data_IF_003903594925
#
_entry.id   IF_003903594925
#
_cell.length_a   1.000
_cell.length_b   1.000
_cell.length_c   1.000
_cell.angle_alpha   90.00
_cell.angle_beta   90.00
_cell.angle_gamma   90.00
#
_symmetry.space_group_name_H-M   'P 1'
#
loop_
_entity.id
_entity.type
_entity.pdbx_description
1 polymer ?
#
# COMPACT_ATOMS: atom_id res chain seq x y z
N UNK A 1 25.47 -2.93 -15.61
CA UNK A 1 24.89 -2.25 -13.76
C UNK A 1 24.13 -2.51 -13.22
N UNK A 2 24.86 -3.14 -12.04
CA UNK A 2 24.40 -3.68 -10.83
C UNK A 2 23.33 -2.65 -10.17
N UNK A 3 21.64 -3.16 -10.35
CA UNK A 3 21.29 -2.48 -9.19
C UNK A 3 21.43 -3.07 -8.07
N UNK A 4 21.81 -2.09 -6.95
CA UNK A 4 22.12 -2.81 -5.23
C UNK A 4 21.24 -3.25 -5.35
N UNK A 5 20.35 -3.85 -4.76
CA UNK A 5 19.22 -4.38 -4.12
C UNK A 5 19.63 -3.61 -2.58
N UNK A 6 19.00 -2.76 -2.35
CA UNK A 6 19.56 -2.12 -0.30
C UNK A 6 18.13 -3.10 -0.01
N UNK A 7 18.63 -3.56 0.90
CA UNK A 7 18.19 -4.57 1.84
C UNK A 7 17.62 -3.73 3.03
N UNK A 8 16.56 -3.24 2.64
CA UNK A 8 16.02 -2.36 4.23
C UNK A 8 15.56 -3.55 4.87
N UNK A 9 16.25 -3.69 6.32
CA UNK A 9 16.21 -4.19 7.07
C UNK A 9 14.60 -3.63 7.89
N UNK A 10 13.78 -4.86 7.52
CA UNK A 10 12.45 -4.36 8.17
C UNK A 10 12.62 -4.55 10.06
N UNK A 11 13.41 -5.13 10.66
CA UNK A 11 14.03 -4.94 12.12
C UNK A 11 13.73 -3.74 13.28
N UNK A 12 13.84 -2.73 11.69
CA UNK A 12 14.14 -1.32 12.91
C UNK A 12 12.97 -0.51 12.42
N UNK A 13 12.04 -0.66 11.83
CA UNK A 13 10.28 -0.22 11.04
C UNK A 13 9.68 -0.39 12.76
N UNK A 14 9.26 0.44 13.63
CA UNK A 14 8.51 0.43 14.70
C UNK A 14 7.13 1.07 13.98
N UNK A 15 6.16 -0.09 13.91
CA UNK A 15 4.45 0.52 13.18
C UNK A 15 4.03 -0.80 12.33
N UNK A 16 3.08 -0.39 11.10
CA UNK A 16 2.40 -1.07 10.85
C UNK A 16 2.62 -0.37 8.94
N UNK A 17 3.38 -1.29 8.37
CA UNK A 17 4.04 -0.89 6.58
C UNK A 17 3.98 -1.60 6.01
N UNK A 18 3.95 -1.45 4.66
CA UNK A 18 4.07 -2.52 3.33
C UNK A 18 4.73 -1.37 2.51
N UNK A 19 6.01 -2.49 2.41
CA UNK A 19 6.92 -2.46 0.90
C UNK A 19 6.94 -2.96 -0.03
N UNK A 20 6.97 -2.42 -1.01
CA UNK A 20 6.50 -2.99 -2.67
C UNK A 20 6.61 -1.93 -3.80
N UNK A 21 5.97 -2.18 -4.77
CA UNK A 21 5.96 -1.42 -6.06
C UNK A 21 4.61 -0.62 -6.33
N UNK A 22 4.50 0.59 -5.97
CA UNK A 22 3.15 1.36 -7.13
C UNK A 22 3.22 0.79 -8.47
N UNK A 23 2.34 0.37 -8.38
CA UNK A 23 1.81 0.12 -9.99
C UNK A 23 1.35 1.38 -11.11
N UNK A 24 0.41 1.70 -10.35
CA UNK A 24 -0.80 2.17 -10.84
C UNK A 24 -1.41 3.20 -10.34
N UNK A 25 -2.27 4.67 -10.24
CA UNK A 25 -3.09 5.41 -9.66
C UNK A 25 -4.37 5.69 -10.76
N UNK A 26 -5.56 5.39 -9.80
CA UNK A 26 -6.39 6.09 -9.66
C UNK A 26 -7.34 6.70 -8.72
N UNK A 27 -8.22 7.20 -9.16
CA UNK A 27 -8.88 8.19 -8.35
C UNK A 27 -10.67 7.77 -8.56
N UNK A 28 -11.27 9.00 -7.54
CA UNK A 28 -12.69 8.68 -7.12
C UNK A 28 -12.99 10.01 -6.70
N UNK A 29 -13.91 10.54 -7.07
CA UNK A 29 -14.63 11.84 -6.53
C UNK A 29 -15.25 11.79 -5.35
N UNK A 30 -15.49 12.55 -4.87
CA UNK A 30 -16.27 12.65 -3.47
C UNK A 30 -18.02 12.56 -3.61
N UNK A 31 -18.77 12.47 -2.83
CA UNK A 31 -20.10 12.10 -3.30
C UNK A 31 -20.88 12.16 -2.14
N UNK A 32 -22.30 11.32 -2.19
CA UNK A 32 -23.17 11.11 -1.22
C UNK A 32 -24.00 10.01 -1.81
N UNK A 33 -24.05 9.00 -1.16
CA UNK A 33 -24.65 7.58 -0.95
C UNK A 33 -25.53 7.22 -0.25
N UNK A 34 -26.97 7.06 -0.10
CA UNK A 34 -28.08 6.79 0.32
C UNK A 34 -28.33 8.03 1.51
N UNK A 35 -27.63 9.45 1.43
CA UNK A 35 -27.42 10.78 2.30
C UNK A 35 -26.29 10.38 3.59
N UNK A 36 -25.18 9.71 3.03
CA UNK A 36 -23.94 9.27 3.53
C UNK A 36 -23.11 10.08 2.77
N UNK A 37 -21.99 11.25 3.03
CA UNK A 37 -21.06 11.59 2.28
C UNK A 37 -19.69 10.63 2.64
N UNK A 38 -19.36 10.52 1.47
CA UNK A 38 -17.92 9.66 1.27
C UNK A 38 -16.75 10.61 0.91
N UNK A 39 -15.94 10.72 1.24
CA UNK A 39 -14.74 11.81 0.80
C UNK A 39 -14.59 10.87 -0.35
N UNK A 40 -13.56 12.31 -1.32
CA UNK A 40 -12.40 11.63 -2.25
C UNK A 40 -11.88 10.84 -1.73
N UNK A 41 -11.30 10.08 -3.06
CA UNK A 41 -9.86 8.94 -2.53
C UNK A 41 -9.11 8.57 -3.95
N UNK A 42 -8.11 8.74 -3.97
CA UNK A 42 -7.19 8.00 -4.49
C UNK A 42 -6.55 6.90 -4.18
N UNK A 43 -6.65 5.82 -5.50
CA UNK A 43 -6.92 4.24 -5.12
C UNK A 43 -4.75 3.70 -6.05
N UNK A 44 -4.22 3.06 -4.99
CA UNK A 44 -3.28 2.73 -5.39
C UNK A 44 -2.77 1.37 -6.02
N UNK A 45 -2.68 1.11 -6.83
CA UNK A 45 -2.15 -0.26 -6.71
C UNK A 45 -0.96 -0.64 -6.44
N UNK A 46 -0.42 -1.54 -5.67
CA UNK A 46 0.39 -1.71 -4.83
C UNK A 46 0.89 -3.28 -4.79
N UNK A 47 2.01 -3.66 -5.28
CA UNK A 47 2.55 -4.99 -5.60
C UNK A 47 3.60 -5.11 -4.65
N UNK A 48 3.27 -5.69 -3.52
CA UNK A 48 4.24 -6.64 -2.73
C UNK A 48 4.66 -7.88 -3.10
N UNK A 49 6.01 -8.19 -2.99
CA UNK A 49 6.47 -9.48 -3.19
C UNK A 49 6.42 -9.99 -2.28
N UNK A 50 6.17 -11.36 -1.90
CA UNK A 50 5.87 -12.44 -0.87
C UNK A 50 6.76 -13.97 -1.44
N UNK A 51 6.98 -14.20 -0.23
CA UNK A 51 7.70 -15.66 -0.33
C UNK A 51 6.30 -17.08 0.29
N UNK A 52 5.63 -17.49 -0.98
CA UNK A 52 5.07 -18.45 -0.64
C UNK A 52 5.84 -19.60 -0.90
N UNK A 53 5.48 -20.35 0.52
CA UNK A 53 5.29 -21.87 0.97
C UNK A 53 4.19 -22.71 0.89
N UNK A 54 4.53 -23.39 0.03
CA UNK A 54 3.72 -24.68 -0.38
C UNK A 54 4.11 -25.85 0.35
N UNK A 55 3.17 -27.08 0.88
CA UNK A 55 3.42 -28.46 0.74
C UNK A 55 2.77 -29.06 0.02
N UNK A 56 3.36 -29.83 -1.15
CA UNK A 56 2.80 -31.09 -2.20
C UNK A 56 3.73 -32.24 -2.01
N UNK A 57 2.73 -33.22 -1.22
CA UNK A 57 3.17 -34.39 -1.16
C UNK A 57 4.61 -34.50 -0.22
N UNK A 58 4.14 -33.72 1.13
CA UNK A 58 5.45 -34.11 1.97
C UNK A 58 6.83 -33.65 1.55
N UNK A 59 6.80 -32.38 0.49
CA UNK A 59 7.86 -31.93 -0.04
C UNK A 59 7.56 -29.95 0.26
N UNK A 60 8.24 -29.15 1.00
CA UNK A 60 8.40 -27.85 0.72
C UNK A 60 8.63 -27.12 -0.18
N UNK A 61 8.03 -26.51 -1.10
CA UNK A 61 8.25 -25.62 -2.35
C UNK A 61 8.34 -24.09 -1.89
N UNK A 62 9.18 -23.48 -2.22
CA UNK A 62 9.19 -21.91 -1.78
C UNK A 62 9.40 -21.27 -2.93
N UNK A 63 8.33 -20.42 -3.28
CA UNK A 63 8.10 -19.65 -4.35
C UNK A 63 8.37 -18.33 -4.38
N UNK A 64 8.87 -17.16 -5.45
CA UNK A 64 8.56 -15.68 -4.77
C UNK A 64 7.59 -15.55 -5.99
N UNK A 65 6.26 -14.87 -5.20
CA UNK A 65 4.87 -14.46 -5.59
C UNK A 65 5.07 -12.90 -5.28
N UNK A 66 4.13 -12.40 -5.90
CA UNK A 66 3.70 -10.72 -5.94
C UNK A 66 2.38 -10.76 -5.78
N UNK A 67 1.72 -10.00 -4.43
CA UNK A 67 0.06 -9.92 -4.55
C UNK A 67 -0.14 -8.03 -4.37
N UNK A 68 -0.97 -8.24 -5.87
CA UNK A 68 -1.57 -6.65 -5.94
C UNK A 68 -2.44 -6.65 -4.81
N UNK A 69 -2.52 -5.31 -4.32
CA UNK A 69 -3.98 -4.87 -3.23
C UNK A 69 -3.78 -3.34 -3.48
N UNK A 70 -4.88 -2.88 -3.56
CA UNK A 70 -5.62 -1.44 -4.03
C UNK A 70 -5.88 -1.42 -2.89
N UNK A 71 -5.05 0.28 -2.33
CA UNK A 71 -4.79 0.62 -1.26
C UNK A 71 -5.86 2.56 -1.74
N UNK A 72 -6.46 2.96 -0.45
CA UNK A 72 -7.55 3.73 -1.16
C UNK A 72 -6.73 4.82 0.31
N UNK A 73 -6.50 5.83 -0.19
CA UNK A 73 -6.13 7.10 0.91
C UNK A 73 -7.30 8.31 0.24
N UNK A 74 -7.70 8.62 1.01
CA UNK A 74 -9.13 9.63 1.62
C UNK A 74 -8.17 11.14 1.43
N UNK A 75 -8.82 11.64 0.45
CA UNK A 75 -8.44 13.36 0.61
C UNK A 75 -9.69 14.24 -0.08
N UNK A 76 -9.36 15.34 -0.46
CA UNK A 76 -10.62 16.27 -0.85
C UNK A 76 -10.84 16.70 -2.40
N UNK A 77 -12.02 16.81 -3.01
CA UNK A 77 -11.88 17.18 -4.58
C UNK A 77 -11.10 17.72 -5.05
N UNK A 78 -10.90 18.90 -4.29
CA UNK A 78 -9.92 19.63 -4.78
C UNK A 78 -8.59 19.38 -4.50
N UNK A 79 -7.89 18.59 -3.91
CA UNK A 79 -6.49 17.96 -3.77
C UNK A 79 -6.44 16.89 -5.03
N UNK A 80 -7.47 16.05 -5.14
CA UNK A 80 -7.14 15.00 -6.38
C UNK A 80 -6.11 15.05 -7.54
N UNK A 81 -5.96 16.29 -7.85
CA UNK A 81 -5.08 16.43 -9.45
C UNK A 81 -3.74 16.43 -8.35
N UNK A 82 -3.62 17.41 -7.36
CA UNK A 82 -2.14 17.23 -6.64
C UNK A 82 -1.89 16.09 -6.08
N UNK A 83 -2.66 15.04 -5.31
CA UNK A 83 -2.19 14.02 -5.42
C UNK A 83 -2.21 13.14 -6.08
N UNK A 84 -2.85 12.70 -6.92
CA UNK A 84 -2.96 11.99 -8.12
C UNK A 84 -1.15 12.58 -9.09
N UNK A 85 -1.12 13.79 -9.37
CA UNK A 85 0.00 13.82 -9.91
C UNK A 85 1.14 13.23 -9.03
N UNK A 86 1.47 13.41 -7.88
CA UNK A 86 1.87 13.46 -6.54
C UNK A 86 2.76 11.66 -6.89
N UNK A 87 1.17 11.18 -6.66
CA UNK A 87 1.60 9.26 -6.82
C UNK A 87 2.02 8.87 -7.82
N UNK A 88 1.21 9.57 -9.30
CA UNK A 88 1.87 9.07 -10.59
C UNK A 88 3.35 9.31 -10.76
N UNK A 89 4.26 10.51 -10.03
CA UNK A 89 5.29 10.45 -10.31
C UNK A 89 6.11 8.96 -9.33
N UNK A 90 5.47 8.84 -8.68
CA UNK A 90 5.81 6.92 -7.88
C UNK A 90 5.60 5.98 -8.51
N UNK A 91 5.00 6.13 -10.10
CA UNK A 91 4.24 4.45 -10.38
C UNK A 91 5.59 3.96 -10.71
N UNK A 92 6.25 2.66 -10.70
CA UNK A 92 6.95 1.17 -10.90
C UNK A 92 8.21 2.21 -9.66
N UNK A 93 8.23 2.94 -8.71
CA UNK A 93 9.39 2.81 -8.23
C UNK A 93 9.03 1.77 -6.55
N UNK A 94 9.89 1.56 -5.91
CA UNK A 94 9.50 0.99 -5.10
C UNK A 94 9.55 1.83 -4.02
N UNK A 95 8.49 2.05 -3.04
CA UNK A 95 7.92 2.68 -2.42
C UNK A 95 7.81 1.73 -0.58
N UNK A 96 7.70 3.04 0.32
CA UNK A 96 7.31 2.18 1.47
C UNK A 96 5.87 3.01 1.84
N UNK A 97 4.73 2.47 2.12
CA UNK A 97 3.53 2.71 2.96
C UNK A 97 3.82 3.03 4.28
N UNK A 98 3.36 3.58 5.25
CA UNK A 98 3.04 3.75 6.56
C UNK A 98 1.50 3.36 6.62
N UNK A 99 0.98 2.72 7.61
CA UNK A 99 -0.44 2.99 8.13
C UNK A 99 -0.34 3.90 8.86
N UNK A 100 -1.04 5.17 9.43
CA UNK A 100 -0.98 5.50 10.71
C UNK A 100 -2.59 5.50 10.84
N UNK A 101 -2.66 4.86 12.49
CA UNK A 101 -3.78 4.42 12.40
C UNK A 101 -4.30 5.66 13.02
N UNK A 102 -5.80 5.45 12.59
CA UNK A 102 -6.73 6.85 13.12
C UNK A 102 -6.39 7.30 14.53
N UNK A 103 -6.79 8.42 14.65
CA UNK A 103 -6.93 9.32 16.04
C UNK A 103 -8.25 8.74 16.84
N UNK A 104 -7.47 7.15 17.71
CA UNK A 104 -9.17 6.96 18.29
C UNK A 104 -8.87 5.69 18.85
N UNK A 105 -7.45 4.70 18.48
CA UNK A 105 -6.63 3.82 19.20
C UNK A 105 -6.33 3.78 20.51
N UNK A 106 -7.40 3.60 21.22
CA UNK A 106 -7.34 3.46 22.28
C UNK A 106 -6.27 2.22 23.23
N UNK A 107 -4.87 2.16 23.23
CA UNK A 107 -4.71 1.05 23.41
C UNK A 107 -4.59 0.84 25.00
N UNK A 108 -4.73 -0.37 25.96
CA UNK A 108 -4.65 -0.84 27.27
C UNK A 108 -3.68 -1.75 27.05
N UNK A 109 -2.64 -1.39 28.02
CA UNK A 109 -1.25 -2.18 28.69
C UNK A 109 -2.01 -3.66 29.25
N UNK A 110 -1.21 -5.41 29.08
CA UNK A 110 -1.31 -6.25 29.63
C UNK A 110 -0.56 -5.60 30.40
#
# INVERSE_FOLDING_TARGET
MSQEVKKENIRDFHGLYMIGTLEGVDFKKGGVYNGNPYPARVILNFTVPYLNKQTVNGVEIVSHAKRSQLIQIATSDDLLPIEVSKYNAQINQHVTLSLVPDQGATFKLA
#
